data_IF_167259620631
#
_entry.id   IF_167259620631
#
_cell.length_a   1.000
_cell.length_b   1.000
_cell.length_c   1.000
_cell.angle_alpha   90.00
_cell.angle_beta   90.00
_cell.angle_gamma   90.00
#
_symmetry.space_group_name_H-M   'P 1'
#
loop_
_entity.id
_entity.type
_entity.pdbx_description
1 polymer ?
#
# COMPACT_ATOMS: atom_id res chain seq x y z
N UNK A 1 21.10 -3.91 20.23
CA UNK A 1 20.56 -2.37 20.98
C UNK A 1 22.09 -1.54 20.59
N UNK A 2 22.26 -0.81 19.57
CA UNK A 2 23.06 0.32 19.59
C UNK A 2 22.96 1.11 17.87
N UNK A 3 21.95 2.49 18.57
CA UNK A 3 21.94 3.34 17.60
C UNK A 3 23.66 4.14 17.45
N UNK A 4 23.78 4.91 16.19
CA UNK A 4 24.75 6.00 16.46
C UNK A 4 24.20 6.78 15.45
N UNK A 5 23.47 8.22 15.47
CA UNK A 5 23.34 9.13 14.43
C UNK A 5 24.65 10.29 14.20
N UNK A 6 24.66 10.23 12.62
CA UNK A 6 25.17 11.81 12.30
C UNK A 6 26.70 12.41 12.61
N UNK A 7 27.28 12.71 11.67
CA UNK A 7 27.37 14.39 11.70
C UNK A 7 28.05 14.63 10.29
N UNK A 8 27.48 15.87 9.59
CA UNK A 8 28.24 16.77 8.69
C UNK A 8 30.15 17.17 8.66
N UNK A 9 30.55 17.06 7.62
CA UNK A 9 31.86 18.13 7.60
C UNK A 9 31.85 18.57 6.75
N UNK A 10 32.22 20.58 6.29
CA UNK A 10 32.00 20.79 5.13
C UNK A 10 33.92 21.57 5.37
N UNK A 11 33.63 21.70 3.67
CA UNK A 11 34.65 22.54 3.11
C UNK A 11 35.85 21.78 2.38
N UNK A 12 36.02 21.83 1.19
CA UNK A 12 37.75 22.30 0.54
C UNK A 12 37.48 21.30 -0.52
N UNK A 13 37.47 21.64 -1.67
CA UNK A 13 38.31 21.36 -3.35
C UNK A 13 38.08 19.76 -3.55
N UNK A 14 37.93 19.74 -5.52
CA UNK A 14 37.74 18.80 -6.02
C UNK A 14 36.38 18.31 -5.46
N UNK A 15 35.27 18.61 -6.59
CA UNK A 15 34.68 18.05 -7.30
C UNK A 15 34.70 17.60 -9.04
N UNK A 16 35.48 16.44 -9.11
CA UNK A 16 35.45 15.35 -9.65
C UNK A 16 36.18 14.06 -9.63
N UNK A 17 35.63 12.90 -9.83
CA UNK A 17 36.20 11.86 -8.99
C UNK A 17 35.55 11.23 -8.00
N UNK A 18 34.48 11.08 -7.75
CA UNK A 18 33.65 10.08 -6.95
C UNK A 18 32.98 9.08 -7.83
N UNK A 19 33.68 8.04 -8.01
CA UNK A 19 32.91 6.67 -8.95
C UNK A 19 31.86 6.99 -8.37
N UNK A 20 30.71 6.62 -9.49
CA UNK A 20 28.96 6.85 -8.91
C UNK A 20 28.81 5.59 -8.43
N UNK A 21 29.03 5.10 -7.31
CA UNK A 21 29.02 3.79 -6.98
C UNK A 21 27.59 3.40 -6.51
N UNK A 22 26.31 4.87 -5.90
CA UNK A 22 24.77 5.03 -5.87
C UNK A 22 24.52 4.51 -7.40
N UNK A 23 24.75 5.33 -8.33
CA UNK A 23 23.76 5.12 -9.97
C UNK A 23 24.24 3.54 -10.48
N UNK A 24 25.81 2.76 -9.92
CA UNK A 24 26.05 1.65 -10.57
C UNK A 24 25.23 0.95 -9.67
N UNK A 25 25.46 0.82 -8.13
CA UNK A 25 24.30 -0.31 -7.13
C UNK A 25 22.57 -0.06 -7.76
N UNK A 26 22.19 1.06 -7.68
CA UNK A 26 21.10 1.22 -8.16
C UNK A 26 20.41 0.87 -9.71
N UNK A 27 21.11 0.96 -10.28
CA UNK A 27 21.23 0.08 -12.27
C UNK A 27 21.49 -1.43 -11.82
N UNK A 28 22.32 -1.57 -11.29
CA UNK A 28 22.57 -3.63 -10.61
C UNK A 28 21.33 -3.61 -10.11
N UNK A 29 20.69 -3.22 -9.22
CA UNK A 29 19.86 -3.91 -8.44
C UNK A 29 18.43 -4.00 -9.75
N UNK A 30 17.91 -2.45 -10.54
CA UNK A 30 17.31 -2.39 -11.15
C UNK A 30 17.04 -3.86 -12.32
N UNK A 31 18.76 -3.89 -13.09
CA UNK A 31 18.93 -5.10 -13.51
C UNK A 31 18.38 -6.34 -13.21
N UNK A 32 18.48 -6.31 -11.42
CA UNK A 32 18.40 -7.94 -11.18
C UNK A 32 16.93 -7.55 -10.75
N UNK A 33 15.97 -6.60 -10.67
CA UNK A 33 14.77 -6.92 -10.28
C UNK A 33 14.09 -7.26 -12.20
N UNK A 34 14.59 -6.53 -13.11
CA UNK A 34 14.14 -6.49 -14.36
C UNK A 34 14.20 -8.15 -14.65
N UNK A 35 15.14 -9.08 -14.78
CA UNK A 35 15.67 -9.97 -15.06
C UNK A 35 14.60 -11.17 -14.11
N UNK A 36 14.81 -10.83 -12.51
CA UNK A 36 13.73 -11.45 -11.50
C UNK A 36 12.43 -11.45 -12.39
N UNK A 37 12.00 -10.43 -12.72
CA UNK A 37 10.62 -9.88 -13.75
C UNK A 37 10.55 -11.05 -14.31
N UNK A 38 11.51 -11.09 -15.26
CA UNK A 38 11.20 -11.98 -16.65
C UNK A 38 11.38 -13.64 -16.28
N UNK A 39 12.24 -14.06 -15.02
CA UNK A 39 12.21 -15.10 -14.66
C UNK A 39 10.45 -15.98 -14.42
N UNK A 40 10.12 -14.68 -13.50
CA UNK A 40 8.49 -15.17 -13.29
C UNK A 40 7.56 -14.90 -14.44
N UNK A 41 7.66 -14.51 -15.22
CA UNK A 41 6.96 -14.40 -16.42
C UNK A 41 6.97 -15.51 -17.21
N UNK A 42 8.07 -15.91 -17.33
CA UNK A 42 8.97 -17.09 -18.08
C UNK A 42 8.05 -18.60 -17.05
N UNK A 43 8.39 -18.60 -15.67
CA UNK A 43 7.88 -19.84 -14.85
C UNK A 43 6.41 -19.78 -14.97
N UNK A 44 6.00 -18.70 -14.91
CA UNK A 44 4.32 -19.10 -14.38
C UNK A 44 3.24 -18.07 -15.55
N UNK A 45 2.15 -18.79 -15.60
CA UNK A 45 1.14 -17.73 -16.60
C UNK A 45 1.56 -16.03 -16.52
N UNK A 46 1.76 -16.14 -17.91
CA UNK A 46 1.82 -14.73 -17.92
C UNK A 46 0.78 -13.28 -17.89
N UNK A 47 -0.37 -14.19 -18.23
CA UNK A 47 -1.65 -13.42 -17.59
C UNK A 47 -1.96 -13.13 -16.80
N UNK A 48 -1.49 -14.16 -15.82
CA UNK A 48 -1.88 -13.75 -14.48
C UNK A 48 -0.63 -12.85 -13.54
N UNK A 49 0.38 -13.04 -14.35
CA UNK A 49 1.52 -12.03 -13.61
C UNK A 49 1.20 -10.82 -13.81
N UNK A 50 1.05 -10.42 -15.51
CA UNK A 50 0.46 -9.50 -15.99
C UNK A 50 -0.85 -8.34 -15.27
N UNK A 51 -1.53 -9.38 -14.98
CA UNK A 51 -2.95 -8.75 -14.33
C UNK A 51 -2.56 -8.73 -12.69
N UNK A 52 -1.87 -9.19 -11.77
CA UNK A 52 -1.24 -8.78 -11.01
C UNK A 52 -0.18 -7.54 -10.31
N UNK A 53 0.53 -7.16 -11.66
CA UNK A 53 1.47 -5.55 -12.33
C UNK A 53 0.22 -5.18 -12.38
N UNK A 54 -0.71 -5.00 -13.20
CA UNK A 54 -1.76 -3.94 -13.63
C UNK A 54 -2.51 -3.37 -12.45
N UNK A 55 -2.84 -4.87 -11.46
CA UNK A 55 -3.74 -4.14 -9.99
C UNK A 55 -2.90 -3.70 -9.43
N UNK A 56 -1.28 -4.36 -9.17
CA UNK A 56 -1.08 -3.57 -7.62
C UNK A 56 0.76 -3.15 -7.85
N UNK A 57 1.09 -3.24 -9.04
CA UNK A 57 2.85 -3.45 -9.61
C UNK A 57 3.61 -3.66 -9.11
N UNK A 58 4.72 -3.68 -8.47
CA UNK A 58 5.38 -3.96 -7.83
C UNK A 58 5.55 -4.92 -6.57
N UNK A 59 5.03 -4.42 -5.67
CA UNK A 59 4.36 -5.22 -4.55
C UNK A 59 3.87 -6.38 -4.99
N UNK A 60 3.36 -6.85 -6.04
CA UNK A 60 2.61 -7.71 -6.48
C UNK A 60 3.96 -8.81 -6.72
N UNK A 61 5.33 -8.85 -7.38
CA UNK A 61 6.07 -9.20 -7.81
C UNK A 61 6.39 -9.74 -6.63
N UNK A 62 7.17 -8.72 -5.68
CA UNK A 62 7.86 -9.40 -4.25
C UNK A 62 6.64 -10.10 -3.80
N UNK A 63 5.91 -10.28 -3.68
CA UNK A 63 4.43 -11.19 -3.33
C UNK A 63 5.36 -12.72 -3.57
N UNK A 64 5.33 -12.49 -5.13
CA UNK A 64 5.25 -13.87 -5.92
C UNK A 64 6.15 -14.33 -5.70
N UNK A 65 7.63 -13.49 -5.67
CA UNK A 65 8.51 -13.54 -5.33
C UNK A 65 8.71 -14.22 -3.68
N UNK A 66 7.92 -14.13 -2.65
CA UNK A 66 8.58 -15.02 -1.63
C UNK A 66 7.70 -16.28 -1.41
N UNK A 67 6.77 -16.01 -2.07
CA UNK A 67 5.99 -17.36 -1.93
C UNK A 67 6.12 -18.12 -2.75
N UNK A 68 7.00 -17.65 -4.24
CA UNK A 68 7.40 -18.78 -4.80
C UNK A 68 9.19 -19.80 -3.85
N UNK A 69 9.61 -18.70 -3.23
CA UNK A 69 10.73 -19.45 -2.38
C UNK A 69 10.03 -20.54 -1.77
N UNK A 70 8.80 -20.12 -1.16
CA UNK A 70 8.33 -21.17 -0.15
C UNK A 70 7.85 -22.60 -0.44
N UNK A 71 6.49 -22.51 -1.51
CA UNK A 71 5.75 -23.22 -2.35
C UNK A 71 5.63 -22.86 -3.80
N UNK A 72 6.41 -23.31 -5.23
CA UNK A 72 6.20 -23.05 -6.07
C UNK A 72 4.92 -23.45 -6.49
N UNK A 73 4.21 -24.95 -6.14
CA UNK A 73 2.82 -25.37 -6.47
C UNK A 73 1.99 -24.27 -5.92
N UNK A 74 1.86 -24.21 -5.43
CA UNK A 74 0.86 -23.52 -4.25
C UNK A 74 1.07 -21.84 -5.15
N UNK A 75 1.89 -21.21 -5.48
CA UNK A 75 1.84 -20.50 -6.10
C UNK A 75 1.60 -19.80 -7.19
N UNK A 76 1.58 -21.28 -7.75
CA UNK A 76 1.47 -21.23 -9.45
C UNK A 76 -0.22 -21.60 -9.33
N UNK A 77 -0.88 -22.46 -7.99
CA UNK A 77 -2.53 -21.92 -7.51
C UNK A 77 -3.04 -20.84 -7.60
N UNK A 78 -2.41 -20.34 -6.87
CA UNK A 78 -2.41 -18.91 -6.14
C UNK A 78 -2.79 -17.51 -7.44
N UNK A 79 -1.80 -17.93 -8.13
CA UNK A 79 -1.78 -16.70 -9.19
C UNK A 79 -2.53 -16.90 -10.59
N UNK A 80 -2.64 -18.83 -10.92
CA UNK A 80 -3.54 -19.32 -11.92
C UNK A 80 -5.40 -19.09 -11.30
N UNK A 81 -5.62 -19.55 -10.34
CA UNK A 81 -7.23 -18.68 -9.75
C UNK A 81 -7.64 -17.26 -9.23
N UNK A 82 -6.48 -16.48 -8.97
CA UNK A 82 -7.10 -15.27 -8.54
C UNK A 82 -6.77 -14.51 -9.47
N UNK A 83 -5.75 -14.31 -10.40
CA UNK A 83 -5.29 -13.50 -11.34
C UNK A 83 -5.46 -13.59 -12.95
N UNK A 84 -5.45 -14.98 -12.98
CA UNK A 84 -5.84 -15.80 -14.38
C UNK A 84 -7.29 -16.23 -14.86
N UNK A 85 -8.16 -16.61 -14.16
CA UNK A 85 -9.32 -16.79 -13.61
C UNK A 85 -10.12 -15.59 -13.06
N UNK A 86 -10.65 -15.40 -11.49
CA UNK A 86 -11.27 -14.40 -11.08
C UNK A 86 -11.40 -13.09 -11.63
N UNK A 87 -9.92 -12.33 -11.35
CA UNK A 87 -9.64 -10.96 -12.19
C UNK A 87 -9.96 -10.95 -13.42
N UNK A 88 -9.52 -11.42 -14.13
CA UNK A 88 -9.60 -11.85 -15.90
C UNK A 88 -11.09 -12.14 -16.24
N UNK A 89 -12.65 -12.54 -15.29
CA UNK A 89 -13.83 -12.26 -15.92
C UNK A 89 -14.54 -11.80 -16.33
N UNK A 90 -14.00 -10.19 -16.40
CA UNK A 90 -14.04 -9.04 -16.93
C UNK A 90 -15.66 -8.58 -17.07
N UNK A 91 -16.58 -9.23 -15.76
CA UNK A 91 -17.40 -8.74 -15.99
C UNK A 91 -18.10 -7.30 -15.57
N UNK A 92 -16.77 -6.91 -14.32
CA UNK A 92 -17.02 -5.52 -13.74
C UNK A 92 -15.35 -5.18 -13.96
N UNK A 93 -14.90 -3.84 -14.54
CA UNK A 93 -14.16 -2.84 -14.65
C UNK A 93 -13.21 -3.57 -13.11
N UNK A 94 -11.70 -3.00 -13.26
CA UNK A 94 -10.96 -3.16 -12.09
C UNK A 94 -10.98 -2.30 -10.93
N UNK A 95 -11.62 -0.70 -11.39
CA UNK A 95 -11.87 -0.10 -10.13
C UNK A 95 -12.58 -0.53 -9.40
N UNK A 96 -14.13 -0.98 -10.01
CA UNK A 96 -15.02 -1.50 -9.24
C UNK A 96 -15.22 -2.75 -8.63
N UNK A 97 -14.03 -3.78 -8.98
CA UNK A 97 -13.74 -4.86 -8.14
C UNK A 97 -13.39 -4.39 -7.04
N UNK A 98 -11.79 -3.18 -7.15
CA UNK A 98 -10.91 -3.25 -6.11
C UNK A 98 -11.87 -2.13 -5.06
N UNK A 99 -12.76 -1.69 -5.34
CA UNK A 99 -13.56 -0.51 -4.29
C UNK A 99 -14.36 -1.67 -3.63
N UNK A 100 -14.65 -2.61 -4.19
CA UNK A 100 -15.10 -3.86 -3.60
C UNK A 100 -14.62 -4.38 -2.07
N UNK A 101 -13.30 -4.65 -2.94
CA UNK A 101 -12.19 -5.46 -2.03
C UNK A 101 -12.17 -4.44 -0.43
N UNK A 102 -11.94 -3.22 -1.19
CA UNK A 102 -11.47 -2.34 0.21
C UNK A 102 -12.77 -2.41 1.44
N UNK A 103 -14.72 -2.51 0.51
CA UNK A 103 -15.13 -2.24 1.51
C UNK A 103 -15.26 -4.06 2.22
N UNK A 104 -14.78 -4.67 1.65
CA UNK A 104 -14.31 -6.07 2.50
C UNK A 104 -13.25 -6.44 3.12
N UNK A 105 -12.12 -5.69 2.92
CA UNK A 105 -11.48 -5.56 4.15
C UNK A 105 -11.81 -4.80 5.21
N UNK A 106 -12.48 -3.77 5.21
CA UNK A 106 -12.74 -2.84 6.36
C UNK A 106 -14.00 -3.81 6.95
N UNK A 107 -14.78 -4.48 6.37
CA UNK A 107 -15.80 -5.60 6.97
C UNK A 107 -15.17 -6.63 7.61
N UNK A 108 -14.09 -7.24 6.84
CA UNK A 108 -12.88 -8.47 7.65
C UNK A 108 -11.70 -7.99 8.81
N UNK A 109 -12.53 -6.67 8.94
CA UNK A 109 -11.13 -6.30 10.31
C UNK A 109 -9.82 -6.40 9.72
N UNK A 110 -9.47 -6.22 8.03
CA UNK A 110 -8.18 -6.44 7.97
C UNK A 110 -7.51 -5.31 7.19
N UNK A 111 -6.59 -4.32 8.29
CA UNK A 111 -5.91 -4.11 8.51
C UNK A 111 -4.11 -3.39 7.68
N UNK A 112 -4.17 -4.51 7.40
CA UNK A 112 -2.59 -5.27 6.61
C UNK A 112 -2.69 -5.30 5.45
N UNK A 113 -3.58 -5.64 4.25
CA UNK A 113 -4.22 -5.39 3.27
C UNK A 113 -4.61 -4.36 2.69
N UNK A 114 -5.47 -3.71 3.66
CA UNK A 114 -6.21 -2.36 3.18
C UNK A 114 -5.22 -1.31 2.37
N UNK A 115 -4.26 -0.66 3.03
CA UNK A 115 -3.72 0.21 2.30
C UNK A 115 -3.08 0.02 0.76
N UNK A 116 -3.25 -1.30 0.46
CA UNK A 116 -2.50 -1.74 -0.42
C UNK A 116 -3.75 -1.65 -1.46
N UNK A 117 -4.83 -2.07 -1.25
CA UNK A 117 -6.10 -2.27 -1.79
C UNK A 117 -6.37 -0.07 -2.10
N UNK A 118 -6.78 0.38 -1.33
CA UNK A 118 -6.62 1.58 -1.49
C UNK A 118 -5.49 2.18 -2.50
N UNK A 119 -4.19 1.80 -2.55
CA UNK A 119 -2.78 2.53 -3.97
C UNK A 119 -3.52 1.57 -4.85
N UNK A 120 -4.11 0.52 -4.63
CA UNK A 120 -4.56 -0.25 -6.25
C UNK A 120 -5.59 0.32 -6.62
N UNK A 121 -6.94 0.65 -6.38
CA UNK A 121 -8.31 1.45 -6.40
C UNK A 121 -7.75 3.31 -7.23
N UNK A 122 -6.81 3.67 -6.32
CA UNK A 122 -6.30 4.57 -7.15
C UNK A 122 -5.34 4.82 -8.44
N UNK A 123 -4.50 3.88 -8.70
CA UNK A 123 -4.07 3.30 -9.75
C UNK A 123 -5.06 3.10 -10.86
N UNK A 124 -6.11 2.42 -10.77
CA UNK A 124 -7.43 2.10 -11.53
C UNK A 124 -8.41 2.90 -11.61
N UNK A 125 -7.90 4.44 -11.56
CA UNK A 125 -8.68 5.48 -11.46
C UNK A 125 -9.91 5.80 -10.29
N UNK A 126 -9.45 5.40 -9.38
CA UNK A 126 -10.72 5.56 -8.09
C UNK A 126 -10.03 6.89 -7.42
N UNK A 127 -11.15 7.43 -7.32
CA UNK A 127 -11.13 9.27 -6.73
C UNK A 127 -10.83 8.66 -5.12
N UNK A 128 -10.07 9.81 -4.11
CA UNK A 128 -10.22 9.83 -3.21
C UNK A 128 -11.71 9.83 -2.33
N UNK A 129 -12.63 10.44 -3.20
CA UNK A 129 -13.90 10.66 -2.32
C UNK A 129 -14.97 9.07 -2.62
N UNK A 130 -14.39 8.16 -3.80
CA UNK A 130 -14.79 7.07 -4.05
C UNK A 130 -14.49 6.17 -2.70
N UNK A 131 -13.08 6.22 -2.28
CA UNK A 131 -12.84 5.31 -1.90
C UNK A 131 -13.25 5.45 -0.40
N UNK A 132 -13.27 6.72 -0.23
CA UNK A 132 -13.83 7.42 1.35
C UNK A 132 -15.39 6.58 1.71
N UNK A 133 -16.21 7.16 -0.07
CA UNK A 133 -17.42 6.68 0.49
C UNK A 133 -17.85 5.19 0.97
N UNK A 134 -17.07 4.58 -0.15
CA UNK A 134 -16.92 2.80 0.20
C UNK A 134 -16.86 2.46 2.05
N UNK A 135 -15.62 2.96 2.33
CA UNK A 135 -15.50 2.69 3.81
C UNK A 135 -16.10 3.05 4.62
N UNK A 136 -17.03 4.22 4.79
CA UNK A 136 -18.32 4.70 5.19
C UNK A 136 -19.68 3.99 4.83
N UNK A 137 -19.83 3.35 4.02
CA UNK A 137 -20.53 2.08 3.63
C UNK A 137 -20.46 1.36 4.42
N UNK A 138 -19.16 0.83 4.94
CA UNK A 138 -18.80 0.19 5.70
C UNK A 138 -19.77 -0.08 7.09
N UNK A 139 -19.85 1.00 7.43
CA UNK A 139 -20.57 1.61 9.29
C UNK A 139 -21.75 0.48 8.75
N UNK A 140 -22.64 0.61 8.01
CA UNK A 140 -24.42 0.06 7.75
C UNK A 140 -23.85 -1.69 7.94
N UNK A 141 -23.17 -2.14 7.55
CA UNK A 141 -23.01 -3.51 7.00
C UNK A 141 -21.77 -4.22 8.95
N UNK A 142 -21.29 -3.27 9.39
CA UNK A 142 -20.10 -4.12 10.46
C UNK A 142 -19.75 -2.65 11.18
N UNK A 143 -20.55 -1.91 11.47
CA UNK A 143 -20.53 -1.08 12.47
C UNK A 143 -19.53 0.19 12.44
N UNK A 144 -19.87 1.03 13.72
CA UNK A 144 -18.68 2.47 13.43
C UNK A 144 -17.04 1.55 13.47
N UNK A 145 -17.39 0.19 14.72
CA UNK A 145 -15.63 0.62 14.71
C UNK A 145 -14.76 0.21 13.88
N UNK A 146 -15.29 -0.53 13.06
CA UNK A 146 -14.36 -1.52 12.03
C UNK A 146 -14.20 -0.27 10.87
N UNK A 147 -15.71 0.67 10.74
CA UNK A 147 -14.95 2.04 9.80
C UNK A 147 -14.30 2.60 10.14
N UNK A 148 -14.07 3.20 11.72
CA UNK A 148 -13.47 4.02 11.68
C UNK A 148 -11.62 3.96 11.90
N UNK A 149 -11.69 2.47 12.26
CA UNK A 149 -10.04 2.17 11.85
C UNK A 149 -9.92 1.98 10.40
N UNK A 150 -10.89 1.55 9.31
CA UNK A 150 -10.37 2.19 7.58
C UNK A 150 -10.37 3.35 7.53
N UNK A 151 -10.98 4.65 8.51
CA UNK A 151 -11.14 5.64 8.22
C UNK A 151 -9.57 6.21 8.36
N UNK A 152 -9.55 5.77 9.75
CA UNK A 152 -7.95 6.32 9.92
C UNK A 152 -6.43 5.56 8.99
N UNK A 153 -6.60 4.51 8.63
CA UNK A 153 -5.48 3.93 7.72
C UNK A 153 -6.17 4.77 6.17
N UNK A 154 -7.01 4.97 5.70
CA UNK A 154 -7.41 5.94 5.04
C UNK A 154 -6.80 7.32 4.81
N UNK A 155 -7.41 8.07 5.84
CA UNK A 155 -6.65 9.51 6.17
C UNK A 155 -5.36 9.38 6.35
N UNK A 156 -4.23 8.42 7.11
CA UNK A 156 -3.22 8.14 7.02
C UNK A 156 -2.72 8.39 5.15
N UNK A 157 -2.84 7.55 4.64
CA UNK A 157 -2.56 7.24 3.65
C UNK A 157 -2.66 8.54 2.57
N UNK A 158 -4.11 8.76 2.93
CA UNK A 158 -3.87 10.26 1.70
C UNK A 158 -3.32 11.20 2.19
N UNK A 159 -3.20 11.66 3.40
CA UNK A 159 -2.03 12.50 4.14
C UNK A 159 -0.89 12.36 3.19
N UNK A 160 -0.07 10.99 3.82
CA UNK A 160 1.08 10.31 3.13
C UNK A 160 1.17 10.41 1.86
N UNK A 161 0.39 10.64 1.02
CA UNK A 161 0.15 10.35 -0.63
C UNK A 161 0.17 12.05 -0.98
N UNK A 162 0.23 12.66 -0.19
CA UNK A 162 -0.79 14.80 -0.44
C UNK A 162 -1.67 14.89 -1.36
N UNK A 163 -2.52 13.77 -0.93
CA UNK A 163 -3.91 13.68 -2.17
C UNK A 163 -4.50 14.39 -1.17
N UNK A 164 -4.78 14.53 -0.29
CA UNK A 164 -5.35 15.45 1.23
C UNK A 164 -4.86 15.83 1.88
N UNK A 165 -5.04 17.40 2.42
CA UNK A 165 -4.39 18.72 3.14
C UNK A 165 -5.11 18.15 4.58
N UNK A 166 -4.70 17.20 4.71
CA UNK A 166 -4.98 17.05 6.16
C UNK A 166 -4.17 17.00 7.78
N UNK A 167 -4.17 18.10 8.14
CA UNK A 167 -3.49 18.46 9.47
C UNK A 167 -3.28 17.31 10.45
N UNK A 168 -2.59 17.46 11.40
CA UNK A 168 -2.77 16.85 12.91
C UNK A 168 -4.00 17.17 13.79
N UNK A 169 -5.01 16.26 14.40
CA UNK A 169 -5.53 17.41 15.17
C UNK A 169 -5.56 18.22 16.66
N UNK A 170 -5.61 19.20 16.60
CA UNK A 170 -5.69 20.02 17.81
C UNK A 170 -5.59 19.17 19.28
N UNK A 171 -6.40 18.12 19.18
CA UNK A 171 -7.20 17.74 20.53
C UNK A 171 -6.05 16.56 21.10
N UNK A 172 -5.63 16.38 21.94
CA UNK A 172 -4.88 14.91 22.73
C UNK A 172 -5.66 15.11 23.93
N UNK A 173 -5.96 13.51 24.03
CA UNK A 173 -6.45 12.96 24.49
C UNK A 173 -7.64 11.68 24.81
N UNK A 174 -7.86 11.25 25.76
CA UNK A 174 -8.94 10.13 25.74
C UNK A 174 -9.90 10.21 26.31
N UNK A 175 -11.09 9.57 26.42
CA UNK A 175 -12.39 9.45 26.44
C UNK A 175 -12.49 9.63 28.07
N UNK A 176 -11.63 9.18 29.11
CA UNK A 176 -11.78 9.41 29.90
C UNK A 176 -10.29 10.40 31.07
N UNK A 177 -10.42 11.21 29.99
CA UNK A 177 -9.80 12.75 30.18
C UNK A 177 -11.05 13.66 30.68
N UNK A 178 -10.97 14.05 32.03
CA UNK A 178 -11.74 15.03 32.47
C UNK A 178 -12.04 16.64 31.80
N UNK A 179 -13.15 16.39 31.32
CA UNK A 179 -13.44 18.00 30.56
C UNK A 179 -12.49 19.29 31.09
N UNK A 180 -11.68 19.76 30.90
CA UNK A 180 -10.82 20.60 31.15
C UNK A 180 -11.61 22.47 31.04
N UNK A 181 -12.87 22.40 31.15
CA UNK A 181 -13.64 23.28 30.76
C UNK A 181 -14.41 23.72 31.93
N UNK A 182 -13.82 23.77 33.07
CA UNK A 182 -14.05 25.06 34.07
C UNK A 182 -12.73 24.90 35.11
N UNK A 183 -12.29 26.49 35.02
CA UNK A 183 -11.05 26.94 35.89
C UNK A 183 -10.63 28.49 34.80
N UNK A 184 -11.62 29.45 34.78
CA UNK A 184 -11.49 30.47 34.81
C UNK A 184 -11.06 31.68 35.60
N UNK A 185 -10.34 32.48 36.02
CA UNK A 185 -10.01 32.81 37.15
C UNK A 185 -10.44 33.36 37.84
N UNK A 186 -11.29 33.56 39.28
CA UNK A 186 -12.19 34.43 40.28
C UNK A 186 -11.65 36.05 40.42
#
# INVERSE_FOLDING_TARGET
MRLVWCAWARAGDNLNLRPNFATERESTQLMDSETRKNQLLEKYNRRAIETGMRLQGEFFLRLVHEFDELDPEWTQVWLTWIYDHMYNRRKLDDKTRVLIIIGECVVADEAVQLPNHIRSALRMGATPDEIQEVILQAHIYAGMPRMIKGMRIFRELMRDLGLLNLTDPPFRGDAREPDLATNGPQ
#
